data_IF_957645628017
#
_entry.id   IF_957645628017
#
_cell.length_a   1.000
_cell.length_b   1.000
_cell.length_c   1.000
_cell.angle_alpha   90.00
_cell.angle_beta   90.00
_cell.angle_gamma   90.00
#
_symmetry.space_group_name_H-M   'P 1'
#
loop_
_entity.id
_entity.type
_entity.pdbx_description
1 polymer ?
#
# COMPACT_ATOMS: atom_id res chain seq x y z
N UNK A 1 6.75 10.59 -16.20
CA UNK A 1 7.03 11.30 -15.31
C UNK A 1 7.41 10.68 -13.92
N UNK A 2 8.89 10.78 -13.43
CA UNK A 2 9.41 10.00 -12.99
C UNK A 2 9.16 10.88 -11.28
N UNK A 3 8.59 10.30 -10.17
CA UNK A 3 7.84 11.11 -9.12
C UNK A 3 8.98 12.39 -8.74
N UNK A 4 8.54 13.22 -8.76
CA UNK A 4 9.85 14.55 -8.73
C UNK A 4 10.18 14.49 -6.82
N UNK A 5 9.72 13.73 -5.79
CA UNK A 5 10.19 13.83 -4.63
C UNK A 5 11.09 12.25 -4.51
N UNK A 6 11.51 11.98 -5.12
CA UNK A 6 12.51 10.87 -4.68
C UNK A 6 13.87 11.06 -4.64
N UNK A 7 14.42 12.18 -5.91
CA UNK A 7 15.11 12.08 -6.43
C UNK A 7 16.03 13.51 -6.35
N UNK A 8 17.19 13.77 -5.55
CA UNK A 8 17.52 15.02 -5.39
C UNK A 8 19.18 14.88 -6.51
N UNK A 9 19.50 15.68 -7.09
CA UNK A 9 20.64 16.02 -8.11
C UNK A 9 21.66 17.07 -7.58
N UNK A 10 22.88 16.48 -6.95
CA UNK A 10 23.81 17.49 -6.63
C UNK A 10 24.47 17.69 -7.90
N UNK A 11 25.09 18.90 -8.33
CA UNK A 11 25.85 19.48 -9.27
C UNK A 11 27.47 18.78 -8.79
N UNK A 12 27.80 17.34 -9.60
CA UNK A 12 29.24 17.01 -9.51
C UNK A 12 29.33 15.85 -8.73
N UNK A 13 28.55 15.14 -8.43
CA UNK A 13 28.12 14.04 -7.66
C UNK A 13 27.46 12.68 -7.88
N UNK A 14 26.20 13.03 -8.64
CA UNK A 14 25.02 11.95 -9.18
C UNK A 14 23.61 12.17 -8.80
N UNK A 15 23.57 11.20 -8.72
CA UNK A 15 21.81 10.93 -8.19
C UNK A 15 21.62 10.46 -6.74
N UNK A 16 21.21 11.18 -6.14
CA UNK A 16 20.63 10.55 -4.68
C UNK A 16 19.32 10.56 -4.43
N UNK A 17 18.94 9.34 -3.89
CA UNK A 17 17.38 8.84 -3.21
C UNK A 17 17.35 9.91 -1.85
N UNK A 18 16.48 10.70 -1.82
CA UNK A 18 16.35 11.62 -0.58
C UNK A 18 16.18 10.94 0.64
N UNK A 19 16.20 10.76 1.84
CA UNK A 19 16.64 9.74 3.01
C UNK A 19 14.83 10.58 3.59
N UNK A 20 14.04 9.41 3.51
CA UNK A 20 12.93 9.08 3.88
C UNK A 20 11.54 9.09 2.67
N UNK A 21 12.71 9.06 1.16
CA UNK A 21 11.62 9.00 0.47
C UNK A 21 10.88 7.65 -0.02
N UNK A 22 11.46 6.74 0.23
CA UNK A 22 11.39 5.32 0.19
C UNK A 22 9.87 5.41 1.59
N UNK A 23 9.94 5.55 2.69
CA UNK A 23 8.68 5.94 3.62
C UNK A 23 7.41 6.82 2.96
N UNK A 24 8.07 7.74 2.27
CA UNK A 24 6.69 8.35 1.82
C UNK A 24 6.44 7.37 0.87
N UNK A 25 6.84 7.23 -0.64
CA UNK A 25 6.11 6.53 -1.40
C UNK A 25 5.31 4.98 -0.77
N UNK A 26 6.34 4.39 0.15
CA UNK A 26 5.17 3.26 0.97
C UNK A 26 3.97 3.57 1.46
N UNK A 27 4.00 4.72 2.35
CA UNK A 27 2.52 5.60 2.47
C UNK A 27 1.98 5.82 1.28
N UNK A 28 2.49 5.78 0.67
CA UNK A 28 0.88 6.37 -0.35
C UNK A 28 0.96 5.80 -0.77
N UNK A 29 1.53 4.21 -1.17
CA UNK A 29 1.34 2.86 -2.45
C UNK A 29 0.43 2.38 -0.69
N UNK A 30 0.82 2.34 0.17
CA UNK A 30 -0.30 1.90 1.37
C UNK A 30 -1.96 2.47 1.31
N UNK A 31 -1.96 3.86 1.03
CA UNK A 31 -3.19 4.25 1.25
C UNK A 31 -3.83 4.21 -0.07
N UNK A 32 -3.32 4.11 -1.60
CA UNK A 32 -3.67 3.45 -2.53
C UNK A 32 -3.94 1.88 -2.31
N UNK A 33 -3.70 0.83 -1.71
CA UNK A 33 -3.61 -0.42 -1.53
C UNK A 33 -5.09 0.00 -0.86
N UNK A 34 -4.90 0.08 0.66
CA UNK A 34 -6.24 0.25 1.20
C UNK A 34 -7.18 0.70 0.38
N UNK A 35 -7.52 1.89 -0.47
CA UNK A 35 -8.57 2.55 -1.29
C UNK A 35 -8.83 1.28 -2.20
N UNK A 36 -7.95 0.84 -3.30
CA UNK A 36 -8.67 -0.13 -4.25
C UNK A 36 -8.71 -1.50 -3.86
N UNK A 37 -8.14 -2.16 -2.72
CA UNK A 37 -8.43 -3.68 -2.15
C UNK A 37 -9.18 -3.62 -0.57
N UNK A 38 -8.51 -2.92 0.38
CA UNK A 38 -9.27 -3.28 1.31
C UNK A 38 -10.79 -2.96 1.27
N UNK A 39 -10.95 -1.33 1.44
CA UNK A 39 -11.96 -0.93 1.23
C UNK A 39 -13.32 -1.76 0.09
N UNK A 40 -12.97 -2.33 -1.00
CA UNK A 40 -14.30 -3.34 -1.64
C UNK A 40 -14.49 -4.20 -0.92
N UNK A 41 -13.07 -5.23 -0.29
CA UNK A 41 -13.30 -5.97 0.01
C UNK A 41 -14.15 -6.72 1.35
N UNK A 42 -14.08 -4.92 2.07
CA UNK A 42 -15.13 -5.01 3.37
C UNK A 42 -16.47 -4.67 2.60
N UNK A 43 -16.89 -3.86 1.76
CA UNK A 43 -18.08 -4.24 1.22
C UNK A 43 -18.69 -4.76 0.88
N UNK A 44 -17.46 -6.01 -0.10
CA UNK A 44 -18.24 -7.18 -0.46
C UNK A 44 -18.62 -8.11 0.60
N UNK A 45 -17.63 -8.44 1.54
CA UNK A 45 -17.71 -9.00 2.69
C UNK A 45 -19.50 -8.53 3.93
N UNK A 46 -19.61 -7.09 3.36
CA UNK A 46 -20.91 -6.67 4.47
C UNK A 46 -21.69 -6.94 3.54
N UNK A 47 -21.76 -7.10 1.99
CA UNK A 47 -23.26 -7.32 1.00
C UNK A 47 -22.83 -8.61 1.39
N UNK A 48 -21.93 -9.38 1.66
CA UNK A 48 -22.37 -11.24 1.48
C UNK A 48 -22.80 -11.23 3.55
N UNK A 49 -22.89 -10.47 3.94
CA UNK A 49 -23.23 -10.76 5.59
C UNK A 49 -21.94 -11.08 6.48
N UNK A 50 -21.29 -10.97 5.87
CA UNK A 50 -19.87 -11.62 6.58
C UNK A 50 -19.08 -10.49 7.57
N UNK A 51 -19.24 -11.48 8.73
CA UNK A 51 -18.74 -10.68 9.74
C UNK A 51 -17.30 -10.34 9.62
N UNK A 52 -16.28 -9.73 10.33
CA UNK A 52 -15.08 -9.13 10.52
C UNK A 52 -14.30 -10.22 10.69
N UNK A 53 -14.53 -11.22 11.75
CA UNK A 53 -13.80 -12.33 12.21
C UNK A 53 -14.03 -13.43 11.22
N UNK A 54 -14.83 -13.01 10.37
CA UNK A 54 -14.90 -14.67 9.28
C UNK A 54 -14.24 -14.27 8.09
N UNK A 55 -13.74 -12.46 7.71
CA UNK A 55 -13.42 -12.04 6.81
C UNK A 55 -11.35 -12.19 7.60
N UNK A 56 -11.24 -11.89 8.34
CA UNK A 56 -10.30 -12.45 8.94
C UNK A 56 -9.50 -13.66 8.61
N UNK A 57 -10.72 -14.83 9.15
CA UNK A 57 -10.27 -16.21 9.53
C UNK A 57 -9.64 -16.11 7.67
N UNK A 58 -10.67 -16.29 6.69
CA UNK A 58 -10.42 -16.41 5.58
C UNK A 58 -9.19 -15.80 5.11
N UNK A 59 -8.81 -14.70 5.15
CA UNK A 59 -7.24 -14.19 4.76
C UNK A 59 -6.53 -15.12 5.74
N UNK A 60 -6.41 -15.23 6.50
CA UNK A 60 -5.50 -16.37 7.33
C UNK A 60 -5.26 -17.72 6.96
N UNK A 61 -6.90 -18.24 6.15
CA UNK A 61 -6.73 -19.74 5.84
C UNK A 61 -5.55 -19.56 4.17
N UNK A 62 -5.85 -18.55 3.62
CA UNK A 62 -5.39 -18.63 2.15
C UNK A 62 -3.74 -17.81 2.44
N UNK A 63 -3.67 -17.36 3.41
CA UNK A 63 -2.17 -17.02 3.65
C UNK A 63 -1.39 -18.47 3.91
N UNK A 64 -1.96 -18.86 4.95
CA UNK A 64 -1.11 -20.45 4.51
C UNK A 64 -1.19 -21.65 3.69
N UNK A 65 -1.90 -21.36 2.76
CA UNK A 65 -1.73 -22.22 1.77
C UNK A 65 -0.60 -22.23 0.44
#
# INVERSE_FOLDING_TARGET
>A
MVDEEIIYKRRGIGMFVMEGAKTKLLNERKKQYRNEYILPLLEEAKRLGLSMETVLKLIKEEEQK
#
